data_IF_686359233315
#
_entry.id   IF_686359233315
#
_cell.length_a   1.000
_cell.length_b   1.000
_cell.length_c   1.000
_cell.angle_alpha   90.00
_cell.angle_beta   90.00
_cell.angle_gamma   90.00
#
_symmetry.space_group_name_H-M   'P 1'
#
loop_
_entity.id
_entity.type
_entity.pdbx_description
1 polymer ?
#
# COMPACT_ATOMS: atom_id res chain seq x y z
N UNK A 1 -8.17 10.22 17.28
CA UNK A 1 -6.98 10.13 16.66
C UNK A 1 -6.77 10.14 15.16
N UNK A 2 -6.91 11.06 14.25
CA UNK A 2 -7.00 10.71 12.93
C UNK A 2 -5.90 9.42 12.05
N UNK A 3 -6.23 9.54 11.27
CA UNK A 3 -5.55 8.24 10.46
C UNK A 3 -4.99 9.34 9.44
N UNK A 4 -3.57 9.01 9.38
CA UNK A 4 -2.56 9.84 8.37
C UNK A 4 -1.37 9.35 7.88
N UNK A 5 -0.85 9.34 6.76
CA UNK A 5 0.18 8.75 6.14
C UNK A 5 1.29 9.78 5.82
N UNK A 6 2.44 9.89 5.52
CA UNK A 6 3.33 10.71 5.36
C UNK A 6 4.50 10.68 5.19
N UNK A 7 5.24 10.36 3.60
CA UNK A 7 6.37 9.80 3.70
C UNK A 7 6.80 10.55 2.20
N UNK A 8 7.59 9.66 1.46
CA UNK A 8 8.36 9.91 0.38
C UNK A 8 7.81 8.86 -0.80
N UNK A 9 7.03 9.52 -1.86
CA UNK A 9 6.38 8.12 -2.64
C UNK A 9 7.34 7.86 -3.78
N UNK A 10 7.30 6.49 -3.44
CA UNK A 10 8.02 5.50 -4.53
C UNK A 10 7.07 5.08 -5.83
N UNK A 11 7.18 5.65 -7.07
CA UNK A 11 6.34 5.74 -8.03
C UNK A 11 6.96 4.36 -9.01
N UNK A 12 5.90 3.56 -9.40
CA UNK A 12 5.82 2.52 -10.61
C UNK A 12 4.69 2.80 -11.42
N UNK A 13 4.90 1.98 -12.46
CA UNK A 13 3.99 1.71 -14.07
C UNK A 13 2.53 1.22 -13.50
N UNK A 14 1.93 1.02 -15.00
CA UNK A 14 1.11 0.46 -14.69
C UNK A 14 1.20 -1.29 -14.83
N UNK A 15 -0.24 -2.09 -14.14
CA UNK A 15 -0.77 -3.32 -14.28
C UNK A 15 0.84 -3.98 -13.74
N UNK A 16 1.33 -3.09 -12.15
CA UNK A 16 2.44 -4.07 -11.44
C UNK A 16 1.94 -5.64 -10.75
N UNK A 17 1.92 -6.91 -11.04
CA UNK A 17 1.77 -8.13 -11.22
C UNK A 17 2.35 -8.40 -9.52
N UNK A 18 1.88 -9.19 -8.70
CA UNK A 18 1.72 -10.02 -7.78
C UNK A 18 3.20 -10.56 -7.91
N UNK A 19 3.34 -11.38 -8.90
CA UNK A 19 5.01 -11.40 -9.39
C UNK A 19 6.11 -10.83 -9.20
N UNK A 20 5.54 -9.34 -9.77
CA UNK A 20 7.04 -8.38 -9.61
C UNK A 20 6.71 -8.01 -8.05
N UNK A 21 5.70 -8.06 -7.04
CA UNK A 21 5.46 -7.59 -5.84
C UNK A 21 6.86 -7.98 -5.07
N UNK A 22 5.88 -9.83 -5.37
CA UNK A 22 7.25 -10.71 -4.47
C UNK A 22 7.16 -11.83 -5.58
N UNK A 23 8.79 -12.18 -5.95
CA UNK A 23 8.44 -13.58 -7.42
C UNK A 23 7.90 -14.59 -6.14
N UNK A 24 7.62 -15.32 -7.22
CA UNK A 24 7.52 -16.71 -6.81
C UNK A 24 8.55 -17.60 -5.94
N UNK A 25 9.51 -17.54 -6.22
CA UNK A 25 10.17 -18.03 -5.68
C UNK A 25 10.94 -17.66 -3.40
N UNK A 26 10.44 -17.01 -3.71
CA UNK A 26 10.20 -16.49 -1.97
C UNK A 26 8.54 -16.96 -1.55
N UNK A 27 7.88 -17.57 -2.02
CA UNK A 27 6.61 -18.40 -1.72
C UNK A 27 6.64 -19.20 -0.71
N UNK A 28 7.82 -19.78 -0.67
CA UNK A 28 7.79 -21.06 0.53
C UNK A 28 8.00 -19.83 2.19
N UNK A 29 8.27 -19.07 2.16
CA UNK A 29 8.59 -18.13 3.52
C UNK A 29 6.89 -18.01 3.47
N UNK A 30 6.84 -17.92 4.86
CA UNK A 30 5.85 -16.87 5.39
C UNK A 30 5.86 -15.88 6.35
N UNK A 31 7.30 -15.78 6.72
CA UNK A 31 7.97 -14.62 7.66
C UNK A 31 7.65 -13.44 6.60
N UNK A 32 6.75 -12.26 7.34
CA UNK A 32 6.76 -10.80 6.95
C UNK A 32 8.12 -10.30 6.39
N UNK A 33 9.07 -10.16 7.71
CA UNK A 33 10.36 -10.01 7.39
C UNK A 33 10.81 -10.17 6.04
N UNK A 34 11.00 -11.66 5.57
CA UNK A 34 11.89 -12.17 4.77
C UNK A 34 11.12 -11.82 3.77
N UNK A 35 9.80 -11.70 3.05
CA UNK A 35 8.93 -11.55 2.15
C UNK A 35 9.23 -9.43 2.09
N UNK A 36 9.41 -9.11 3.35
CA UNK A 36 9.74 -7.40 2.82
C UNK A 36 11.37 -7.39 2.46
N UNK A 37 12.24 -8.03 2.61
CA UNK A 37 13.18 -8.20 1.89
C UNK A 37 13.66 -8.56 0.81
N UNK A 38 12.43 -8.73 -0.27
CA UNK A 38 12.50 -8.76 -1.58
C UNK A 38 11.54 -8.32 -2.25
N UNK A 39 10.78 -7.45 -1.43
CA UNK A 39 9.88 -6.65 -2.00
C UNK A 39 9.84 -5.73 -2.88
N UNK A 40 9.36 -6.29 -4.34
CA UNK A 40 9.41 -5.33 -5.37
C UNK A 40 10.90 -5.57 -6.21
N UNK A 41 11.80 -6.74 -5.73
CA UNK A 41 12.71 -6.80 -5.90
C UNK A 41 14.01 -7.44 -7.56
N UNK A 42 12.22 -7.78 -8.40
CA UNK A 42 12.48 -7.87 -9.66
C UNK A 42 12.16 -6.55 -10.63
N UNK A 43 11.40 -5.36 -10.38
CA UNK A 43 11.17 -4.44 -10.95
C UNK A 43 12.24 -3.67 -10.60
N UNK A 44 12.49 -2.76 -8.97
CA UNK A 44 13.22 -2.73 -8.56
C UNK A 44 14.26 -2.99 -7.97
N UNK A 45 15.54 -3.39 -8.18
CA UNK A 45 16.55 -3.96 -6.87
C UNK A 45 16.60 -3.14 -5.77
N UNK A 46 16.87 -1.68 -5.88
CA UNK A 46 17.55 -1.39 -4.93
C UNK A 46 16.19 -0.66 -3.99
N UNK A 47 14.79 -1.38 -4.41
CA UNK A 47 13.70 -0.55 -3.79
C UNK A 47 13.79 -0.68 -1.90
N UNK A 48 13.95 -1.88 -1.77
CA UNK A 48 14.29 -2.59 0.18
C UNK A 48 15.48 -1.48 0.68
N UNK A 49 16.68 -1.31 -0.13
CA UNK A 49 17.46 -0.20 0.65
C UNK A 49 17.43 0.94 0.26
N UNK A 50 16.59 1.47 -0.60
CA UNK A 50 16.51 3.06 -0.67
C UNK A 50 14.91 3.76 -0.34
N UNK A 51 14.37 2.66 0.10
CA UNK A 51 13.05 2.62 0.52
C UNK A 51 13.11 3.38 2.30
N UNK A 52 12.07 4.50 2.45
CA UNK A 52 12.23 4.68 4.61
C UNK A 52 10.95 3.90 4.91
N UNK A 53 10.96 3.59 6.26
CA UNK A 53 9.55 3.49 6.74
C UNK A 53 8.68 4.45 6.45
N UNK A 54 7.51 4.23 6.46
CA UNK A 54 6.57 5.25 6.05
C UNK A 54 6.02 5.34 4.70
N UNK A 55 7.16 5.50 3.90
CA UNK A 55 7.01 5.99 2.21
C UNK A 55 5.85 5.46 2.11
N UNK A 56 5.66 5.75 0.70
CA UNK A 56 4.17 5.65 0.41
C UNK A 56 4.63 4.81 -1.51
N UNK A 57 3.80 4.03 -1.79
CA UNK A 57 3.71 3.67 -3.27
C UNK A 57 2.86 3.99 -3.94
N UNK A 58 3.13 4.92 -5.14
CA UNK A 58 2.35 5.64 -6.37
C UNK A 58 2.38 4.26 -7.45
N UNK A 59 0.84 3.92 -8.13
CA UNK A 59 1.33 3.28 -9.18
C UNK A 59 0.12 3.49 -10.33
N UNK A 60 -0.07 2.89 -11.49
CA UNK A 60 -0.83 3.36 -12.34
C UNK A 60 -1.94 2.31 -11.92
N UNK A 61 -2.63 1.76 -13.40
CA UNK A 61 -3.89 0.79 -13.71
C UNK A 61 -3.22 -0.42 -12.96
N UNK A 62 -4.91 -0.96 -12.36
CA UNK A 62 -4.70 -2.97 -12.32
C UNK A 62 -3.47 -3.13 -11.33
N UNK A 63 -3.13 -1.89 -10.23
CA UNK A 63 -1.81 -2.66 -9.30
C UNK A 63 -2.76 -3.96 -8.44
N UNK A 64 -1.44 -4.76 -8.54
CA UNK A 64 -1.65 -6.46 -7.66
C UNK A 64 -2.21 -7.01 -8.66
N UNK A 65 -2.35 -7.38 -10.06
CA UNK A 65 -2.97 -8.11 -10.96
C UNK A 65 -2.12 -9.25 -10.82
N UNK A 66 -2.72 -10.25 -11.91
CA UNK A 66 -2.11 -11.93 -11.80
C UNK A 66 -2.47 -12.48 -10.83
N UNK A 67 -2.11 -13.32 -9.94
CA UNK A 67 -1.87 -14.25 -9.40
C UNK A 67 -2.70 -13.48 -7.86
N UNK A 68 -3.45 -15.09 -7.25
CA UNK A 68 -4.07 -14.10 -6.31
C UNK A 68 -3.40 -14.52 -4.93
N UNK A 69 -2.13 -13.76 -4.48
CA UNK A 69 -0.86 -13.84 -3.99
C UNK A 69 -1.18 -13.27 -2.53
N UNK A 70 -1.40 -13.47 -1.18
CA UNK A 70 -1.58 -12.86 -0.11
C UNK A 70 -0.19 -12.60 0.28
N UNK A 71 0.61 -13.36 -0.18
CA UNK A 71 2.39 -12.47 0.08
C UNK A 71 2.46 -11.05 -0.41
N UNK A 72 1.89 -11.08 -1.32
CA UNK A 72 2.12 -9.45 -1.97
C UNK A 72 1.88 -8.50 -1.01
N UNK A 73 0.59 -8.12 -0.28
CA UNK A 73 0.02 -7.00 0.68
C UNK A 73 0.86 -7.00 1.46
N UNK A 74 1.19 -8.18 1.69
CA UNK A 74 2.18 -8.41 3.47
C UNK A 74 3.27 -8.39 3.37
N UNK A 75 4.17 -8.19 2.14
CA UNK A 75 5.41 -7.56 1.34
C UNK A 75 5.25 -6.39 1.56
N UNK A 76 4.61 -5.55 0.83
CA UNK A 76 4.71 -4.11 1.01
C UNK A 76 4.21 -3.43 2.15
N UNK A 77 3.01 -4.32 3.24
CA UNK A 77 3.59 -3.76 4.71
C UNK A 77 4.35 -4.29 5.53
N UNK A 78 4.72 -5.30 5.29
CA UNK A 78 5.99 -5.39 5.58
C UNK A 78 7.18 -4.51 5.69
N UNK A 79 7.62 -4.33 4.40
CA UNK A 79 8.39 -2.98 3.88
C UNK A 79 8.65 -1.65 4.63
N UNK A 80 7.03 -1.43 5.34
CA UNK A 80 7.32 -0.45 6.00
C UNK A 80 6.60 0.71 5.10
N UNK A 81 5.33 0.58 4.11
CA UNK A 81 5.33 1.16 3.30
C UNK A 81 3.65 1.49 3.73
N UNK A 82 3.70 3.13 3.68
CA UNK A 82 2.07 3.58 4.53
C UNK A 82 0.99 3.34 3.95
N UNK A 83 1.06 3.49 3.18
CA UNK A 83 -0.23 3.53 1.90
C UNK A 83 0.17 2.95 0.31
N UNK A 84 -1.05 2.38 -0.12
CA UNK A 84 -0.33 2.87 -1.79
C UNK A 84 -1.39 3.35 -2.42
N UNK A 85 -1.06 4.40 -3.47
CA UNK A 85 -2.38 4.67 -4.23
C UNK A 85 -2.17 4.85 -5.48
N UNK A 86 -2.86 4.07 -6.05
CA UNK A 86 -2.78 3.75 -7.45
C UNK A 86 -4.09 4.24 -8.13
N UNK A 87 -4.47 4.21 -9.82
CA UNK A 87 -5.37 4.13 -10.61
C UNK A 87 -5.92 3.13 -9.98
N UNK A 88 -6.40 2.31 -10.24
CA UNK A 88 -7.09 0.93 -9.68
C UNK A 88 -6.39 -0.15 -9.16
N UNK A 89 -6.98 -1.07 -8.63
CA UNK A 89 -6.45 -2.22 -7.89
C UNK A 89 -6.99 -3.45 -8.51
N UNK A 90 -6.14 -4.14 -8.65
CA UNK A 90 -7.14 -5.75 -9.00
C UNK A 90 -7.75 -6.18 -7.85
N UNK A 91 -9.09 -6.77 -7.88
CA UNK A 91 -10.20 -6.65 -7.10
C UNK A 91 -9.58 -7.87 -5.63
N UNK A 92 -8.73 -9.08 -6.01
CA UNK A 92 -8.39 -9.73 -4.96
C UNK A 92 -7.06 -9.25 -4.14
N UNK A 93 -6.35 -8.64 -5.08
CA UNK A 93 -5.35 -7.59 -4.16
C UNK A 93 -5.85 -6.54 -3.73
N UNK A 94 -7.07 -5.97 -3.91
CA UNK A 94 -7.50 -5.01 -2.88
C UNK A 94 -7.95 -5.63 -1.68
N UNK A 95 -9.03 -6.31 -1.83
CA UNK A 95 -9.75 -7.33 -0.35
C UNK A 95 -8.63 -7.93 0.18
N UNK A 96 -7.56 -8.50 -0.02
CA UNK A 96 -6.46 -8.80 0.55
C UNK A 96 -5.13 -8.19 1.46
N UNK A 97 -5.43 -6.95 0.78
CA UNK A 97 -4.37 -5.72 1.08
C UNK A 97 -5.66 -5.06 2.49
N UNK A 98 -6.89 -5.17 2.17
CA UNK A 98 -7.53 -4.39 3.78
C UNK A 98 -7.82 -5.79 4.26
N UNK A 99 -7.61 -6.80 4.37
CA UNK A 99 -8.01 -8.14 5.58
C UNK A 99 -6.87 -8.11 6.07
N UNK A 100 -5.52 -7.39 5.82
CA UNK A 100 -4.21 -7.49 6.44
C UNK A 100 -3.67 -6.33 7.42
N UNK A 101 -4.47 -5.05 7.03
CA UNK A 101 -4.64 -3.72 7.20
C UNK A 101 -3.37 -2.89 6.29
N UNK A 102 -3.00 -3.02 5.02
CA UNK A 102 -2.77 -2.31 4.20
C UNK A 102 -3.25 -0.92 3.66
N UNK A 103 -3.15 0.05 4.11
CA UNK A 103 -4.20 1.09 3.49
C UNK A 103 -3.84 1.22 2.07
N UNK A 104 -4.74 1.41 1.56
CA UNK A 104 -5.05 1.45 -0.35
C UNK A 104 -6.13 2.75 -0.47
N UNK A 105 -5.58 3.23 -1.63
CA UNK A 105 -6.52 4.40 -1.74
C UNK A 105 -6.77 4.32 -3.75
N UNK A 106 -7.74 4.27 -4.22
CA UNK A 106 -7.80 4.32 -5.71
C UNK A 106 -8.20 5.99 -6.02
N UNK A 107 -6.92 6.34 -6.62
CA UNK A 107 -7.10 8.28 -7.47
C UNK A 107 -6.32 8.45 -8.19
N UNK A 108 -6.87 8.29 -9.74
CA UNK A 108 -6.21 8.69 -10.64
C UNK A 108 -5.29 10.03 -10.54
N UNK A 109 -6.23 10.80 -10.12
CA UNK A 109 -5.48 12.30 -10.63
C UNK A 109 -4.21 12.04 -9.60
N UNK A 110 -4.19 11.83 -8.15
CA UNK A 110 -2.90 11.78 -7.50
C UNK A 110 -1.85 10.77 -8.11
N UNK A 111 -2.24 9.46 -8.80
CA UNK A 111 -1.67 8.75 -9.51
C UNK A 111 -0.79 9.50 -10.45
N UNK A 112 -0.92 10.30 -11.55
CA UNK A 112 -0.76 11.09 -12.39
C UNK A 112 0.41 12.39 -12.34
N UNK A 113 -0.58 13.04 -10.86
CA UNK A 113 0.16 14.51 -10.42
C UNK A 113 1.55 13.67 -9.30
N UNK A 114 1.68 13.14 -8.81
CA UNK A 114 2.82 12.87 -7.97
C UNK A 114 3.51 12.13 -8.82
N UNK A 115 5.02 12.59 -8.64
CA UNK A 115 5.83 11.94 -9.00
C UNK A 115 6.70 11.13 -8.40
N UNK A 116 7.67 10.18 -8.86
CA UNK A 116 8.86 9.39 -7.83
C UNK A 116 9.65 10.63 -6.85
N UNK A 117 10.11 10.40 -5.73
CA UNK A 117 10.69 11.27 -4.98
C UNK A 117 9.81 12.42 -4.22
N UNK A 118 8.66 12.86 -4.50
CA UNK A 118 7.47 13.43 -3.80
C UNK A 118 7.14 13.19 -2.59
N UNK A 119 7.30 14.13 -1.66
CA UNK A 119 6.59 14.28 -0.32
C UNK A 119 5.39 14.14 -0.42
N UNK A 120 4.28 13.14 0.43
CA UNK A 120 3.13 13.14 0.22
C UNK A 120 2.48 12.81 1.24
N UNK A 121 1.46 13.60 1.68
CA UNK A 121 0.47 13.71 2.98
C UNK A 121 -0.45 13.15 2.59
N UNK A 122 -1.34 11.69 3.59
CA UNK A 122 -2.69 11.33 3.03
C UNK A 122 -3.56 11.48 4.14
N UNK A 123 -4.61 11.86 4.00
CA UNK A 123 -5.45 12.11 5.82
C UNK A 123 -6.91 10.64 5.08
N UNK A 124 -6.44 9.86 5.80
CA UNK A 124 -7.33 9.00 5.92
C UNK A 124 -8.85 9.16 5.85
N UNK A 125 -8.99 10.35 7.16
CA UNK A 125 -10.39 10.31 7.54
C UNK A 125 -11.36 11.39 6.44
N UNK A 126 -10.76 12.01 5.44
CA UNK A 126 -11.01 13.17 4.77
C UNK A 126 -11.10 12.39 2.97
N UNK A 127 -10.43 11.68 2.60
CA UNK A 127 -9.66 11.35 1.81
C UNK A 127 -8.31 12.48 0.66
N UNK A 128 -8.10 13.15 1.94
CA UNK A 128 -7.21 14.25 1.23
C UNK A 128 -5.76 13.85 1.19
N UNK A 129 -5.68 13.54 -0.31
CA UNK A 129 -4.03 13.36 -0.52
C UNK A 129 -3.40 15.00 -0.87
N UNK A 130 -2.11 15.11 -0.23
CA UNK A 130 -1.10 16.27 -0.51
C UNK A 130 0.05 16.27 -1.03
N UNK A 131 0.56 16.66 -2.06
CA UNK A 131 1.87 16.53 -2.64
C UNK A 131 2.40 17.98 -1.88
N UNK A 132 2.84 17.45 -1.39
CA UNK A 132 3.72 18.59 -0.63
C UNK A 132 4.60 19.14 -1.37
N UNK A 133 5.24 18.42 -1.76
CA UNK A 133 6.55 18.90 -2.95
C UNK A 133 5.89 19.84 -4.23
N UNK A 134 4.97 19.60 -5.06
CA UNK A 134 4.13 20.32 -5.56
C UNK A 134 3.26 21.09 -4.92
N UNK A 135 2.70 21.73 -3.87
CA UNK A 135 1.39 22.20 -3.61
C UNK A 135 0.33 21.97 -4.28
N UNK A 136 0.52 20.30 -4.61
CA UNK A 136 -0.97 19.93 -5.19
C UNK A 136 -1.76 19.22 -4.30
N UNK A 137 -3.23 19.13 -4.25
CA UNK A 137 -3.93 18.16 -3.44
C UNK A 137 -5.25 17.81 -3.92
N UNK A 138 -5.40 15.95 -4.27
CA UNK A 138 -6.04 15.53 -4.57
C UNK A 138 -7.23 15.16 -3.91
N UNK A 139 -8.54 14.82 -4.11
CA UNK A 139 -9.60 13.82 -3.34
C UNK A 139 -10.10 12.39 -4.15
N UNK A 140 -9.33 11.28 -2.53
CA UNK A 140 -10.42 10.58 -3.05
C UNK A 140 -11.08 10.08 -2.16
N UNK A 141 -11.35 8.83 -2.37
CA UNK A 141 -12.67 8.55 -1.51
C UNK A 141 -12.38 8.15 0.03
N UNK A 142 -12.77 9.22 1.12
CA UNK A 142 -12.36 8.47 2.26
C UNK A 142 -12.66 6.70 2.49
N UNK A 143 -11.90 6.03 3.42
CA UNK A 143 -12.46 4.96 4.20
C UNK A 143 -13.64 4.82 4.64
N UNK A 144 -14.77 3.98 4.66
CA UNK A 144 -16.01 3.81 5.51
C UNK A 144 -15.37 3.60 7.11
N UNK A 145 -16.04 3.76 7.84
CA UNK A 145 -15.57 3.29 9.19
C UNK A 145 -15.01 1.77 9.47
N UNK A 146 -15.90 0.87 8.64
CA UNK A 146 -15.17 -0.75 8.66
C UNK A 146 -14.14 -0.83 8.19
N UNK A 147 -13.44 -0.24 6.95
CA UNK A 147 -12.10 -0.21 6.54
C UNK A 147 -11.12 0.51 7.62
N UNK A 148 -11.74 1.93 8.06
CA UNK A 148 -10.96 2.43 9.19
C UNK A 148 -10.38 1.73 10.20
N UNK A 149 -11.53 0.74 10.60
CA UNK A 149 -10.82 0.03 11.88
C UNK A 149 -10.01 -1.00 11.74
N UNK A 150 -10.02 -1.72 10.69
CA UNK A 150 -9.27 -2.93 9.82
C UNK A 150 -8.13 -2.58 10.00
N UNK A 151 -7.43 -1.56 9.10
CA UNK A 151 -6.45 -0.61 8.93
C UNK A 151 -5.40 -0.07 10.36
N UNK A 152 -6.83 0.50 10.89
CA UNK A 152 -6.55 0.85 12.42
C UNK A 152 -5.62 -0.27 13.25
N UNK A 153 -6.08 -1.47 13.25
CA UNK A 153 -6.06 -2.79 13.96
C UNK A 153 -5.13 -3.46 13.27
N UNK A 154 -4.47 -3.18 12.10
CA UNK A 154 -3.34 -4.09 11.49
C UNK A 154 -4.34 -5.64 10.49
N UNK A 155 -5.68 -5.40 10.55
CA UNK A 155 -6.24 -6.27 9.51
C UNK A 155 -7.47 -7.18 10.30
N UNK A 156 -8.08 -7.93 9.67
CA UNK A 156 -8.84 -8.06 10.25
C UNK A 156 -9.09 -9.45 11.26
N UNK A 157 -7.93 -10.33 11.41
CA UNK A 157 -8.03 -10.91 12.26
C UNK A 157 -7.43 -10.47 13.82
N UNK A 158 -6.47 -9.12 13.69
CA UNK A 158 -6.49 -8.62 14.45
C UNK A 158 -7.40 -7.96 15.11
N UNK A 159 -8.01 -7.09 14.58
CA UNK A 159 -9.67 -6.25 14.29
C UNK A 159 -10.69 -7.42 15.48
N UNK A 160 -10.41 -9.00 14.81
CA UNK A 160 -11.30 -10.08 15.69
C UNK A 160 -10.96 -9.80 17.08
N UNK A 161 -9.55 -9.87 17.23
CA UNK A 161 -9.17 -10.53 18.90
C UNK A 161 -9.21 -9.16 19.38
N UNK A 162 -9.31 -8.21 19.04
CA UNK A 162 -9.27 -7.10 19.78
C UNK A 162 -10.81 -7.01 20.23
N UNK A 163 -12.01 -7.11 19.73
CA UNK A 163 -13.28 -6.92 20.02
C UNK A 163 -13.57 -8.65 20.96
N UNK A 164 -12.77 -9.84 20.92
CA UNK A 164 -12.56 -10.76 21.62
C UNK A 164 -12.06 -10.41 23.23
N UNK A 165 -11.10 -9.83 22.86
CA UNK A 165 -10.58 -9.48 24.09
C UNK A 165 -10.98 -8.86 25.27
N UNK A 166 -12.30 -7.95 25.05
CA UNK A 166 -12.95 -7.31 25.82
C UNK A 166 -14.65 -8.08 26.56
#
# INVERSE_FOLDING_TARGET
MSMQAHGTARKFGDHVDTDVIIPARYLASQDPKELASHCMEDIDEAFVQNHNEGDLMVAGWNFGCGSSREHAPIAIKAAGISCVIAKTFARIFYRNAINIGLAILECPAASDGIADGDEVSVDFDTGVITNVTKHETYQAEPFPPFIKDMIRSGGLMASLREKEGH
#
